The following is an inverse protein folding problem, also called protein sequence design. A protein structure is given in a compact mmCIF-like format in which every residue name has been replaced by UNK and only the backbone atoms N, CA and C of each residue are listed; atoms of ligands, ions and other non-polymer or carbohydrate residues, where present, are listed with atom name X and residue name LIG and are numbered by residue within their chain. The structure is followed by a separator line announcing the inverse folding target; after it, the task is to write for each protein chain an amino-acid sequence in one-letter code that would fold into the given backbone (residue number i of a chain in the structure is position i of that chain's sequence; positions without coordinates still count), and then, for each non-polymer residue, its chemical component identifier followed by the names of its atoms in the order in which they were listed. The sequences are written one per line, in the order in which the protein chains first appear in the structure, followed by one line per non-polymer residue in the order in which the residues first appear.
data_IF_569942805788
#
_entry.id   IF_569942805788
#
_cell.length_a   1.000
_cell.length_b   1.000
_cell.length_c   1.000
_cell.angle_alpha   90.00
_cell.angle_beta   90.00
_cell.angle_gamma   90.00
#
_symmetry.space_group_name_H-M   'P 1'
#
loop_
_entity.id
_entity.type
_entity.pdbx_description
1 polymer ?
#
# COMPACT_ATOMS: atom_id res chain seq x y z
N UNK A 1 0.83 27.65 -2.34
CA UNK A 1 -0.08 26.24 -2.16
C UNK A 1 1.03 25.20 -2.30
N UNK A 2 1.02 24.52 -0.86
CA UNK A 2 1.92 23.83 -0.79
C UNK A 2 1.86 22.28 -1.63
N UNK A 3 2.29 21.60 -1.87
CA UNK A 3 2.34 20.25 -2.25
C UNK A 3 2.26 19.47 -1.22
N UNK A 4 1.24 18.63 -1.29
CA UNK A 4 0.86 17.25 -0.40
C UNK A 4 2.42 16.54 -0.28
N UNK A 5 2.98 16.42 0.79
CA UNK A 5 3.76 15.73 1.63
C UNK A 5 4.00 14.45 0.37
N UNK A 6 4.59 14.04 0.13
CA UNK A 6 5.15 12.52 -0.55
C UNK A 6 5.85 11.72 0.61
N UNK A 7 5.90 12.40 2.17
CA UNK A 7 6.81 11.44 3.13
C UNK A 7 5.65 10.69 3.86
N UNK A 8 5.53 9.37 4.09
CA UNK A 8 4.67 8.99 4.58
C UNK A 8 5.20 8.51 5.96
N UNK A 9 6.22 7.99 6.51
CA UNK A 9 6.71 7.46 7.81
C UNK A 9 8.24 8.10 7.89
N UNK A 10 8.73 8.25 8.37
CA UNK A 10 9.94 9.31 8.54
C UNK A 10 11.04 8.31 9.86
N UNK A 11 10.41 7.14 10.68
CA UNK A 11 11.48 6.70 11.64
C UNK A 11 11.44 4.91 11.78
N UNK A 12 10.16 4.10 11.69
CA UNK A 12 9.44 3.13 11.89
C UNK A 12 9.22 3.17 9.96
N UNK A 13 10.21 2.01 9.25
CA UNK A 13 9.84 1.25 8.27
C UNK A 13 8.60 0.29 8.34
N UNK A 14 7.50 0.46 7.94
CA UNK A 14 6.70 -0.60 8.00
C UNK A 14 7.13 -2.14 7.20
N UNK A 15 6.33 -2.75 7.28
CA UNK A 15 6.30 -4.76 6.49
C UNK A 15 6.27 -4.53 5.56
N UNK A 16 4.92 -3.91 5.60
CA UNK A 16 4.02 -3.67 4.28
C UNK A 16 3.09 -2.24 4.00
N UNK A 17 3.01 -2.10 3.23
CA UNK A 17 2.40 -0.44 2.70
C UNK A 17 0.98 -1.00 1.40
N UNK A 18 0.15 -1.07 2.22
CA UNK A 18 -0.97 -0.91 1.11
C UNK A 18 -1.60 0.28 0.86
N UNK A 19 -1.61 0.59 -0.71
CA UNK A 19 -1.91 2.49 -1.60
C UNK A 19 -3.24 2.12 -2.04
N UNK A 20 -4.40 2.81 -1.71
CA UNK A 20 -5.33 2.94 -2.50
C UNK A 20 -5.72 4.64 -3.14
N UNK A 21 -6.72 4.91 -4.26
CA UNK A 21 -6.75 6.30 -4.43
C UNK A 21 -7.88 6.33 -4.28
N UNK A 22 -8.75 7.42 -3.84
CA UNK A 22 -10.61 7.72 -3.95
C UNK A 22 -10.59 9.15 -4.08
N UNK A 23 -11.60 9.27 -4.94
CA UNK A 23 -11.77 10.98 -5.43
C UNK A 23 -12.78 11.51 -3.64
N UNK A 24 -12.34 13.19 -3.66
CA UNK A 24 -12.75 13.63 -2.73
C UNK A 24 -14.19 13.83 -1.78
N UNK A 25 -14.95 13.41 -2.88
CA UNK A 25 -16.43 13.17 -2.15
C UNK A 25 -16.54 11.64 -1.45
N UNK A 26 -15.08 10.67 -1.75
CA UNK A 26 -15.85 9.14 -1.48
C UNK A 26 -14.89 9.43 0.04
N UNK A 27 -14.07 10.29 0.13
CA UNK A 27 -12.82 10.67 1.16
C UNK A 27 -13.78 11.08 2.36
N UNK A 28 -14.58 12.26 1.75
CA UNK A 28 -15.17 13.13 2.69
C UNK A 28 -16.88 12.88 3.15
N UNK A 29 -17.38 11.41 3.30
CA UNK A 29 -18.36 10.25 3.26
C UNK A 29 -19.79 10.78 2.32
N UNK A 30 -19.66 10.11 0.98
CA UNK A 30 -20.89 10.04 0.34
C UNK A 30 -21.45 8.77 1.03
N UNK A 31 -22.79 8.52 1.76
CA UNK A 31 -23.70 7.48 1.96
C UNK A 31 -23.24 6.29 1.05
N UNK A 32 -23.77 6.55 -0.14
CA UNK A 32 -24.23 6.14 -1.22
C UNK A 32 -22.66 5.38 -2.12
N UNK A 33 -21.34 5.87 -1.74
CA UNK A 33 -20.14 5.11 -1.97
C UNK A 33 -19.15 4.25 -1.21
N UNK A 34 -18.87 3.57 -1.53
CA UNK A 34 -17.85 2.50 -0.96
C UNK A 34 -16.25 4.03 -0.93
N UNK A 35 -15.90 3.82 0.79
CA UNK A 35 -14.35 4.23 0.61
C UNK A 35 -12.98 3.06 -0.08
N UNK A 36 -13.90 2.08 -0.15
CA UNK A 36 -13.17 1.16 -0.89
C UNK A 36 -12.83 0.89 -2.42
N UNK A 37 -13.70 1.55 -3.12
CA UNK A 37 -13.88 1.55 -4.17
C UNK A 37 -12.51 2.35 -4.72
N UNK A 38 -11.01 1.63 -4.69
CA UNK A 38 -10.05 2.50 -5.07
C UNK A 38 -10.00 2.22 -6.87
N UNK A 39 -10.45 3.62 -7.53
CA UNK A 39 -10.02 4.51 -8.46
C UNK A 39 -8.87 4.23 -9.17
N UNK A 40 -8.96 3.89 -10.58
CA UNK A 40 -6.90 3.92 -11.09
C UNK A 40 -6.37 5.62 -11.22
N UNK A 41 -7.28 6.38 -11.57
CA UNK A 41 -6.94 7.77 -12.08
C UNK A 41 -6.15 7.79 -13.28
N UNK A 42 -5.81 7.18 -14.31
CA UNK A 42 -5.03 6.48 -15.11
C UNK A 42 -3.83 7.00 -14.33
N UNK A 43 -3.76 6.22 -13.24
CA UNK A 43 -2.09 6.43 -12.75
C UNK A 43 -1.03 5.37 -13.78
N UNK A 44 -0.09 6.50 -14.00
CA UNK A 44 0.95 5.17 -14.70
C UNK A 44 1.84 4.62 -14.13
N UNK A 45 2.41 5.38 -12.71
CA UNK A 45 3.49 4.73 -11.70
C UNK A 45 2.78 4.79 -10.51
N UNK A 46 3.86 3.66 -9.85
CA UNK A 46 3.25 4.31 -8.36
C UNK A 46 4.78 3.33 -8.00
N UNK A 47 5.50 3.78 -7.20
CA UNK A 47 6.71 3.33 -5.96
C UNK A 47 6.94 3.95 -4.98
N UNK A 48 7.49 3.28 -4.15
CA UNK A 48 8.30 3.67 -2.88
C UNK A 48 9.61 4.36 -2.74
N UNK A 49 10.04 5.42 -2.02
CA UNK A 49 11.66 5.55 -2.09
C UNK A 49 11.99 5.08 -0.45
N UNK A 50 12.90 4.13 -0.36
CA UNK A 50 13.28 3.59 1.42
C UNK A 50 14.83 3.49 1.51
N UNK A 51 15.09 4.69 1.93
CA UNK A 51 16.98 5.07 2.08
C UNK A 51 17.61 4.05 1.18
N UNK A 52 17.48 5.18 0.03
CA UNK A 52 17.59 5.08 -1.52
C UNK A 52 17.31 3.72 -1.92
N UNK A 53 16.32 2.93 -1.91
CA UNK A 53 16.05 1.61 -2.44
C UNK A 53 14.56 2.16 -3.61
N UNK A 54 14.16 1.95 -4.20
CA UNK A 54 12.98 1.62 -4.80
C UNK A 54 12.33 0.36 -4.67
N UNK A 55 11.00 0.42 -4.39
CA UNK A 55 9.90 -0.56 -4.64
C UNK A 55 8.39 -0.15 -5.21
N UNK A 56 7.97 -1.27 -5.91
CA UNK A 56 8.61 -2.25 -6.77
C UNK A 56 10.22 -1.49 -7.58
N UNK A 57 11.36 -2.08 -7.69
CA UNK A 57 12.39 -2.08 -8.39
C UNK A 57 12.20 -1.85 -10.15
N UNK A 58 11.17 -2.60 -10.83
CA UNK A 58 10.38 -2.82 -11.85
C UNK A 58 9.02 -1.57 -12.01
N UNK A 59 9.61 -0.52 -12.58
CA UNK A 59 8.56 0.45 -13.20
C UNK A 59 7.46 -0.58 -13.70
N UNK A 60 5.66 -0.10 -13.53
CA UNK A 60 5.04 -0.51 -13.74
C UNK A 60 4.47 -0.35 -15.48
N UNK A 61 4.81 0.90 -15.44
CA UNK A 61 4.19 1.83 -16.61
C UNK A 61 3.16 1.66 -16.83
N UNK A 62 1.75 1.47 -16.46
CA UNK A 62 0.30 1.50 -16.42
C UNK A 62 -0.07 1.73 -17.25
N UNK A 63 -1.33 0.94 -18.53
CA UNK A 63 -1.78 1.00 -19.20
C UNK A 63 -3.45 0.88 -18.36
N UNK A 64 -4.46 1.49 -18.21
CA UNK A 64 -5.53 0.45 -17.80
C UNK A 64 -6.77 -0.26 -18.84
N UNK A 65 -5.95 -0.33 -20.07
CA UNK A 65 -6.62 -0.86 -21.02
C UNK A 65 -5.70 -2.17 -21.47
N UNK A 66 -4.30 -2.38 -21.40
CA UNK A 66 -3.38 -2.89 -21.74
C UNK A 66 -2.49 -3.91 -20.65
N UNK A 67 -1.99 -2.69 -20.03
CA UNK A 67 -0.92 -3.43 -19.02
C UNK A 67 -0.88 -3.00 -17.36
N UNK A 68 -2.35 -3.34 -16.88
CA UNK A 68 -2.91 -3.02 -15.45
C UNK A 68 -2.40 -4.56 -14.98
N UNK A 69 -2.17 -5.44 -15.73
CA UNK A 69 -2.34 -7.34 -14.86
C UNK A 69 -0.68 -7.51 -14.66
N UNK A 70 0.28 -6.55 -14.43
CA UNK A 70 1.66 -7.14 -13.30
C UNK A 70 1.31 -6.20 -12.20
N UNK A 71 0.21 -4.84 -11.52
CA UNK A 71 0.53 -4.57 -10.52
C UNK A 71 -1.20 -5.35 -10.17
N UNK A 72 -1.92 -5.99 -10.68
CA UNK A 72 -3.07 -7.03 -10.27
C UNK A 72 -2.43 -8.42 -9.79
N UNK A 73 -1.39 -8.77 -10.63
CA UNK A 73 -0.36 -9.95 -10.13
C UNK A 73 0.33 -9.67 -9.17
N UNK A 74 1.14 -8.68 -9.22
CA UNK A 74 1.92 -7.80 -7.80
C UNK A 74 0.68 -8.05 -6.81
N UNK A 75 -0.18 -7.35 -6.74
CA UNK A 75 -1.05 -7.35 -5.56
C UNK A 75 -1.54 -8.64 -4.90
N UNK A 76 -1.76 -10.00 -5.91
CA UNK A 76 -2.01 -11.19 -5.14
C UNK A 76 -0.85 -11.79 -4.78
N UNK A 77 -0.04 -11.20 -5.28
CA UNK A 77 1.86 -11.94 -4.52
C UNK A 77 1.94 -11.37 -2.88
N UNK A 78 1.38 -9.87 -3.08
CA UNK A 78 1.54 -8.69 -1.66
C UNK A 78 0.83 -9.59 -0.48
N UNK A 79 -0.29 -9.96 -1.30
CA UNK A 79 -1.59 -10.55 -0.36
C UNK A 79 -1.54 -12.02 0.08
N UNK A 80 -0.19 -12.44 -0.29
CA UNK A 80 0.18 -13.80 0.13
C UNK A 80 -0.47 -15.19 -0.98
N UNK A 81 -1.61 -14.98 -1.93
CA UNK A 81 -2.66 -15.60 -2.40
C UNK A 81 -2.76 -15.78 -4.03
N UNK A 82 -1.72 -15.35 -4.75
CA UNK A 82 -1.17 -15.61 -6.20
C UNK A 82 -0.49 -16.94 -6.40
N UNK A 83 -0.66 -17.56 -5.44
CA UNK A 83 0.30 -19.07 -5.47
C UNK A 83 -0.94 -19.84 -4.57
N UNK A 84 -2.12 -19.64 -4.29
CA UNK A 84 -3.02 -20.10 -3.09
C UNK A 84 -3.87 -21.11 -4.03
N UNK A 85 -4.53 -21.58 -3.32
CA UNK A 85 -5.95 -22.04 -3.43
C UNK A 85 -7.02 -21.17 -2.86
N UNK A 86 -6.57 -19.89 -2.33
CA UNK A 86 -7.45 -19.16 -2.32
C UNK A 86 -7.64 -17.69 -2.62
N UNK A 87 -8.71 -16.89 -2.86
CA UNK A 87 -8.75 -15.83 -3.70
C UNK A 87 -9.56 -14.88 -2.36
N UNK A 88 -9.20 -13.29 -3.30
CA UNK A 88 -9.93 -12.20 -2.46
C UNK A 88 -11.32 -11.91 -2.95
N UNK A 89 -11.44 -12.32 -3.99
CA UNK A 89 -13.22 -12.34 -4.56
C UNK A 89 -12.71 -11.18 -5.78
N UNK A 90 -11.47 -10.59 -5.88
CA UNK A 90 -11.26 -9.83 -7.39
C UNK A 90 -10.85 -9.86 -8.25
N UNK A 91 -11.79 -10.22 -9.37
CA UNK A 91 -10.95 -10.51 -10.60
C UNK A 91 -10.35 -9.62 -11.23
N UNK A 92 -9.10 -9.60 -12.62
CA UNK A 92 -8.83 -8.19 -13.06
C UNK A 92 -9.73 -7.61 -13.16
N UNK A 93 -11.10 -7.78 -13.87
CA UNK A 93 -12.28 -6.61 -14.61
C UNK A 93 -12.56 -5.89 -13.42
N UNK A 94 -12.52 -6.68 -11.95
CA UNK A 94 -12.86 -5.24 -11.34
C UNK A 94 -12.10 -4.37 -10.47
N UNK A 95 -10.56 -5.41 -10.73
CA UNK A 95 -9.09 -4.20 -10.27
C UNK A 95 -9.03 -3.19 -10.93
N UNK A 96 -9.36 -3.53 -12.10
CA UNK A 96 -8.73 -2.39 -13.63
C UNK A 96 -9.83 -1.12 -13.44
N UNK A 97 -11.36 -1.34 -12.75
CA UNK A 97 -12.01 -0.56 -12.42
C UNK A 97 -12.73 0.41 -11.62
N UNK A 98 -12.55 -0.76 -10.31
CA UNK A 98 -13.23 -0.41 -8.63
C UNK A 98 -12.37 -0.59 -7.42
N UNK A 99 -11.06 -1.77 -8.09
CA UNK A 99 -10.03 -2.08 -6.88
C UNK A 99 -8.50 -1.83 -6.72
N UNK A 100 -8.63 -0.73 -7.70
CA UNK A 100 -6.86 -0.57 -8.17
C UNK A 100 -5.97 -0.20 -6.76
N UNK A 101 -5.72 -1.18 -6.10
CA UNK A 101 -4.84 -1.04 -4.84
C UNK A 101 -3.69 -1.42 -4.94
N UNK A 102 -2.68 -1.33 -4.42
CA UNK A 102 -1.07 -1.72 -4.17
C UNK A 102 -0.87 -2.04 -3.21
N UNK A 103 0.08 -2.82 -3.23
CA UNK A 103 0.49 -3.56 -1.98
C UNK A 103 2.12 -4.15 -2.31
N UNK A 104 3.03 -3.41 -1.01
CA UNK A 104 4.52 -3.10 -1.49
C UNK A 104 4.57 -4.24 0.04
N UNK A 105 5.03 -5.36 -0.49
CA UNK A 105 6.15 -5.79 0.72
C UNK A 105 7.30 -5.31 1.12
N UNK A 106 7.86 -4.76 1.78
CA UNK A 106 9.28 -4.03 2.21
C UNK A 106 10.28 -4.69 2.70
N UNK A 107 9.78 -6.19 3.88
CA UNK A 107 10.93 -6.57 4.24
C UNK A 107 10.85 -8.35 3.49
N UNK A 108 10.49 -8.90 2.52
CA UNK A 108 10.25 -9.63 1.37
C UNK A 108 10.61 -10.80 2.09
N UNK A 109 9.78 -11.09 3.39
CA UNK A 109 9.35 -12.28 4.40
C UNK A 109 9.02 -13.18 3.70
N UNK A 110 9.86 -13.95 2.98
CA UNK A 110 9.23 -15.49 2.73
C UNK A 110 8.33 -16.06 3.73
N UNK A 111 7.19 -15.83 3.09
CA UNK A 111 6.03 -16.07 3.95
C UNK A 111 5.74 -16.97 5.35
N UNK A 112 6.80 -17.11 6.28
CA UNK A 112 7.01 -18.14 7.34
C UNK A 112 6.96 -16.98 8.54
N UNK A 113 5.84 -16.73 9.47
CA UNK A 113 5.59 -16.63 10.53
C UNK A 113 6.17 -16.22 11.71
N UNK A 114 7.37 -16.84 11.31
CA UNK A 114 8.56 -17.23 12.70
C UNK A 114 9.90 -16.36 12.47
N UNK A 115 10.07 -15.83 11.36
CA UNK A 115 11.07 -14.58 11.32
C UNK A 115 10.92 -13.11 11.83
N UNK A 116 11.16 -12.86 12.86
CA UNK A 116 10.69 -11.38 13.27
C UNK A 116 12.22 -10.75 12.78
N UNK A 117 11.85 -9.67 11.94
CA UNK A 117 12.60 -8.76 11.39
C UNK A 117 13.25 -7.44 11.62
N UNK A 118 14.81 -7.06 11.85
CA UNK A 118 15.28 -5.95 12.30
C UNK A 118 14.24 -4.35 11.84
N UNK A 119 13.56 -4.12 13.06
CA UNK A 119 13.08 -3.07 12.68
C UNK A 119 14.09 -2.08 11.46
N UNK A 120 14.29 -2.21 10.69
CA UNK A 120 14.69 -0.72 9.46
C UNK A 120 14.62 0.51 9.97
N UNK A 121 15.21 1.66 10.67
CA UNK A 121 14.90 2.81 10.80
C UNK A 121 15.09 3.73 9.16
N UNK A 122 14.23 3.94 8.97
CA UNK A 122 14.19 4.97 7.27
C UNK A 122 13.11 6.19 7.33
N UNK A 123 13.27 6.96 6.00
CA UNK A 123 11.86 7.46 5.42
C UNK A 123 11.42 6.96 4.58
N UNK A 124 10.09 6.68 4.27
CA UNK A 124 9.08 6.02 3.46
C UNK A 124 8.78 6.99 2.47
N UNK A 125 9.10 7.57 1.62
CA UNK A 125 8.44 8.14 0.42
C UNK A 125 7.32 7.66 -0.77
N UNK A 126 6.41 8.35 -1.05
CA UNK A 126 5.27 7.81 -1.86
C UNK A 126 5.47 8.75 -3.18
N UNK A 127 5.68 8.05 -4.16
CA UNK A 127 5.86 8.94 -5.60
C UNK A 127 4.61 8.03 -6.36
N UNK A 128 3.62 8.74 -7.06
CA UNK A 128 2.78 8.59 -7.50
C UNK A 128 2.89 9.60 -8.98
N UNK A 129 2.75 9.22 -10.51
CA UNK A 129 3.03 9.41 -11.87
C UNK A 129 1.94 9.09 -12.43
N UNK A 130 0.71 10.10 -12.62
CA UNK A 130 -0.62 9.80 -14.34
C UNK A 130 -0.19 9.80 -15.10
N UNK A 131 -1.08 9.25 -16.28
CA UNK A 131 -0.14 9.79 -17.68
C UNK A 131 -1.57 10.77 -17.91
N UNK A 132 -2.70 11.45 -17.00
CA UNK A 132 -3.44 12.13 -17.50
C UNK A 132 -3.87 12.99 -16.38
N UNK A 133 -4.73 13.78 -16.31
CA UNK A 133 -4.46 14.91 -15.48
C UNK A 133 -5.65 14.35 -14.34
N UNK A 134 -5.25 14.48 -13.06
CA UNK A 134 -6.20 14.39 -11.97
C UNK A 134 -7.28 14.90 -12.02
N UNK A 135 -8.74 14.71 -11.08
CA UNK A 135 -10.06 15.52 -11.12
C UNK A 135 -9.72 16.96 -10.33
N UNK A 136 -9.92 18.13 -10.93
CA UNK A 136 -10.00 19.29 -9.97
C UNK A 136 -10.31 19.64 -9.07
N UNK A 137 -11.30 18.79 -8.19
CA UNK A 137 -11.21 18.30 -6.64
C UNK A 137 -10.34 17.86 -5.96
N UNK A 138 -9.67 17.26 -6.61
CA UNK A 138 -8.15 16.82 -6.27
C UNK A 138 -8.66 14.56 -6.04
N UNK A 139 -7.39 14.35 -5.39
CA UNK A 139 -8.07 12.86 -4.93
C UNK A 139 -7.14 12.91 -3.90
N UNK A 140 -7.51 11.60 -2.87
CA UNK A 140 -7.03 11.33 -1.59
C UNK A 140 -6.60 10.19 -1.71
N UNK A 141 -5.22 9.52 -0.85
CA UNK A 141 -4.55 8.58 -1.14
C UNK A 141 -5.09 8.18 0.27
N UNK A 142 -5.60 6.61 0.39
CA UNK A 142 -5.55 5.78 1.53
C UNK A 142 -4.27 4.82 1.69
N UNK A 143 -3.46 5.28 3.05
CA UNK A 143 -2.32 4.39 2.97
C UNK A 143 -2.92 3.56 4.20
N UNK A 144 -2.53 1.99 4.08
CA UNK A 144 -2.67 1.36 5.31
C UNK A 144 -1.38 0.98 5.25
N UNK A 145 -0.53 0.70 6.74
CA UNK A 145 0.97 -0.12 6.99
C UNK A 145 0.70 -0.65 7.93
N UNK A 146 1.33 -2.08 8.14
CA UNK A 146 1.59 -3.02 9.10
C UNK A 146 3.08 -3.04 9.66
N UNK A 147 3.28 -2.95 10.96
CA UNK A 147 4.49 -3.30 12.03
C UNK A 147 3.85 -4.39 12.66
N UNK A 148 5.61 -4.77 13.02
CA UNK A 148 5.67 -5.57 14.10
C UNK A 148 5.31 -5.29 14.97
N UNK A 149 4.56 -5.84 16.36
CA UNK A 149 5.22 -5.25 18.07
C UNK A 149 5.14 -6.44 18.69
N UNK A 150 6.03 -6.05 19.98
CA UNK A 150 6.58 -7.27 20.60
C UNK A 150 5.14 -6.91 21.87
N UNK A 151 4.22 -7.72 22.49
CA UNK A 151 3.25 -7.84 23.18
C UNK A 151 4.16 -8.36 24.62
N UNK A 152 4.64 -7.82 25.20
CA UNK A 152 5.53 -8.68 26.77
C UNK A 152 4.46 -8.31 27.86
N UNK A 153 4.61 -9.41 28.59
CA UNK A 153 3.76 -9.57 30.37
C UNK A 153 4.90 -9.67 30.66
N UNK A 154 4.77 -8.54 32.03
CA UNK A 154 6.12 -8.68 33.33
C UNK A 154 5.81 -9.76 34.05
N UNK A 155 6.45 -9.72 35.35
CA UNK A 155 6.69 -10.78 36.41
C UNK A 155 4.89 -10.37 36.91
N UNK A 156 4.47 -9.57 37.07
CA UNK A 156 3.64 -9.05 37.81
C UNK A 156 2.07 -9.48 37.03
N UNK A 157 1.80 -10.26 35.86
CA UNK A 157 0.96 -10.35 34.69
C UNK A 157 0.38 -9.02 34.05
N UNK A 158 1.09 -7.76 34.22
CA UNK A 158 0.52 -6.33 33.33
C UNK A 158 1.06 -6.43 31.82
N UNK A 159 0.05 -7.06 30.92
CA UNK A 159 0.48 -6.62 29.64
C UNK A 159 0.96 -5.19 28.96
N UNK A 160 1.77 -5.33 28.43
CA UNK A 160 2.73 -3.89 28.08
C UNK A 160 3.33 -4.04 26.37
N UNK A 161 3.09 -3.14 25.62
CA UNK A 161 3.83 -3.12 24.49
C UNK A 161 4.76 -2.56 24.46
N UNK A 162 5.78 -2.93 23.85
CA UNK A 162 7.08 -2.48 23.82
C UNK A 162 6.96 -1.28 22.58
N UNK A 163 6.64 -0.33 23.32
CA UNK A 163 6.73 0.57 22.19
C UNK A 163 7.79 1.68 21.55
N UNK A 164 8.76 1.31 23.11
CA UNK A 164 10.41 2.05 22.81
C UNK A 164 11.31 1.35 22.45
N UNK A 165 11.36 1.56 21.06
CA UNK A 165 12.66 1.64 20.60
C UNK A 165 13.22 2.62 19.70
#
# INVERSE_FOLDING_TARGET
MDSPSRVLFTWHTPKCIVVGLVTTEVYNSSVSKSPFNFEPFNLKNIYLTINNRIIPTRSYNLDWESSYATAYVDMLEGLGIAHSDTSNGIPPEMYKNEFAFFMFDILLTVHSSDLFDVIRQGTVVLKLEFSQRVPNDGIYVNVYAEYDSILSIDQNRTPYLDTSW
#
